data_IF_594034581571
#
_entry.id   IF_594034581571
#
_cell.length_a   1.000
_cell.length_b   1.000
_cell.length_c   1.000
_cell.angle_alpha   90.00
_cell.angle_beta   90.00
_cell.angle_gamma   90.00
#
_symmetry.space_group_name_H-M   'P 1'
#
loop_
_entity.id
_entity.type
_entity.pdbx_description
1 polymer ?
#
# COMPACT_ATOMS: atom_id res chain seq x y z
N UNK A 1 -11.02 23.33 53.43
CA UNK A 1 -9.67 22.92 52.77
C UNK A 1 -9.90 21.34 51.86
N UNK A 2 -10.54 20.81 52.02
CA UNK A 2 -10.52 19.57 51.10
C UNK A 2 -11.32 19.69 49.71
N UNK A 3 -12.45 20.68 50.04
CA UNK A 3 -12.70 21.85 48.79
C UNK A 3 -12.50 22.26 47.66
N UNK A 4 -11.40 22.88 47.99
CA UNK A 4 -10.65 23.81 47.25
C UNK A 4 -9.63 22.49 46.81
N UNK A 5 -8.88 21.44 47.25
CA UNK A 5 -7.76 20.76 46.71
C UNK A 5 -8.29 19.97 45.57
N UNK A 6 -9.65 19.68 46.06
CA UNK A 6 -10.48 18.76 45.03
C UNK A 6 -10.79 18.98 43.32
N UNK A 7 -10.88 20.99 43.41
CA UNK A 7 -11.01 21.78 42.93
C UNK A 7 -9.71 21.93 41.62
N UNK A 8 -8.98 22.02 42.39
CA UNK A 8 -7.58 22.36 41.61
C UNK A 8 -6.80 20.65 41.13
N UNK A 9 -7.34 20.12 41.47
CA UNK A 9 -6.80 18.64 40.53
C UNK A 9 -8.01 18.67 39.53
N UNK A 10 -9.35 18.79 39.67
CA UNK A 10 -10.02 18.81 38.14
C UNK A 10 -9.26 19.88 37.54
N UNK A 11 -9.14 20.80 37.59
CA UNK A 11 -8.45 22.19 36.74
C UNK A 11 -7.32 21.74 36.02
N UNK A 12 -6.39 20.93 36.84
CA UNK A 12 -5.33 20.39 36.36
C UNK A 12 -5.15 19.14 35.42
N UNK A 13 -6.13 18.32 35.94
CA UNK A 13 -6.36 17.07 34.74
C UNK A 13 -7.34 17.70 33.49
N UNK A 14 -8.32 18.65 33.88
CA UNK A 14 -9.17 19.46 32.30
C UNK A 14 -8.25 19.77 31.34
N UNK A 15 -6.81 20.71 31.98
CA UNK A 15 -6.56 20.97 30.98
C UNK A 15 -5.20 20.47 30.54
N UNK A 16 -4.70 19.37 30.96
CA UNK A 16 -4.29 18.11 30.48
C UNK A 16 -4.42 17.39 29.56
N UNK A 17 -5.77 17.19 29.74
CA UNK A 17 -6.73 16.31 28.44
C UNK A 17 -6.99 17.09 27.72
N UNK A 18 -7.14 18.52 27.52
CA UNK A 18 -7.43 19.42 26.28
C UNK A 18 -6.56 20.26 25.98
N UNK A 19 -4.93 20.08 26.34
CA UNK A 19 -3.71 20.40 25.33
C UNK A 19 -2.74 18.61 24.69
N UNK A 20 -3.84 17.53 25.32
CA UNK A 20 -3.27 16.33 24.90
C UNK A 20 -3.68 16.49 23.55
N UNK A 21 -2.43 16.27 22.38
CA UNK A 21 -2.98 16.05 20.76
C UNK A 21 -3.99 14.93 20.70
N UNK A 22 -5.06 15.46 20.05
CA UNK A 22 -6.05 14.75 19.86
C UNK A 22 -6.02 14.12 18.77
N UNK A 23 -5.23 13.55 18.25
CA UNK A 23 -4.46 12.83 17.00
C UNK A 23 -3.75 11.33 17.23
N UNK A 24 -3.93 10.89 18.22
CA UNK A 24 -3.20 9.58 18.67
C UNK A 24 -4.48 8.82 17.57
N UNK A 25 -4.65 8.53 16.54
CA UNK A 25 -4.86 7.72 15.79
C UNK A 25 -4.40 6.67 15.89
N UNK A 26 -4.44 5.55 16.71
CA UNK A 26 -3.60 4.60 16.77
C UNK A 26 -4.04 3.88 15.54
N UNK A 27 -3.26 4.20 14.30
CA UNK A 27 -3.25 4.23 13.37
C UNK A 27 -2.48 2.58 13.71
N UNK A 28 -3.45 1.49 12.93
CA UNK A 28 -3.41 0.22 13.42
C UNK A 28 -2.17 -0.46 12.44
N UNK A 29 -0.84 0.30 12.84
CA UNK A 29 0.11 -0.38 12.24
C UNK A 29 0.54 -1.93 12.58
N UNK A 30 0.12 -2.39 13.14
CA UNK A 30 -0.31 -3.75 13.47
C UNK A 30 -0.89 -5.07 12.94
N UNK A 31 -1.72 -4.17 12.63
CA UNK A 31 -2.87 -5.11 11.79
C UNK A 31 -2.88 -5.33 10.58
N UNK A 32 -2.39 -6.54 10.10
CA UNK A 32 -2.61 -7.08 9.16
C UNK A 32 -3.73 -7.16 7.93
N UNK A 33 -4.20 -7.46 8.51
CA UNK A 33 -5.84 -6.92 7.62
C UNK A 33 -6.23 -5.45 7.67
N UNK A 34 -5.49 -4.74 8.15
CA UNK A 34 -5.35 -3.27 7.51
C UNK A 34 -4.32 -2.82 6.54
N UNK A 35 -4.18 -2.15 5.45
CA UNK A 35 -3.72 -1.60 4.19
C UNK A 35 -4.16 -0.26 4.29
N UNK A 36 -2.94 0.71 4.54
CA UNK A 36 -2.86 2.37 4.47
C UNK A 36 -3.89 3.33 3.29
N UNK A 37 -3.24 2.66 1.91
CA UNK A 37 -3.40 2.83 0.64
C UNK A 37 -4.72 2.23 0.31
N UNK A 38 -5.54 1.05 0.89
CA UNK A 38 -6.90 0.97 0.55
C UNK A 38 -7.90 1.52 1.76
N UNK A 39 -7.70 1.63 3.18
CA UNK A 39 -8.09 2.76 3.91
C UNK A 39 -8.32 4.30 3.39
N UNK A 40 -7.19 4.78 2.83
CA UNK A 40 -7.36 6.09 1.94
C UNK A 40 -8.16 6.74 0.89
N UNK A 41 -8.69 5.26 0.37
CA UNK A 41 -9.12 5.08 -1.13
C UNK A 41 -10.73 4.87 -0.50
N UNK A 42 -10.88 4.34 0.57
CA UNK A 42 -12.21 4.07 1.21
C UNK A 42 -12.77 5.19 2.00
N UNK A 43 -11.75 6.13 2.40
CA UNK A 43 -12.02 7.41 2.63
C UNK A 43 -12.24 8.51 1.43
N UNK A 44 -11.64 8.47 0.65
CA UNK A 44 -11.90 9.28 -1.05
C UNK A 44 -13.23 8.81 -1.27
N UNK A 45 -13.43 7.78 -1.67
CA UNK A 45 -14.60 6.95 -2.09
C UNK A 45 -15.73 7.73 -1.50
N UNK A 46 -15.73 7.20 -0.03
CA UNK A 46 -16.42 7.95 0.20
C UNK A 46 -17.01 10.08 0.47
N UNK A 47 -16.46 10.28 0.34
CA UNK A 47 -16.14 11.69 0.34
C UNK A 47 -16.44 12.51 -1.06
N UNK A 48 -15.75 11.25 -2.25
CA UNK A 48 -16.72 12.23 -3.43
C UNK A 48 -17.89 11.64 -3.68
N UNK A 49 -18.31 10.28 -3.19
CA UNK A 49 -19.66 10.02 -3.11
C UNK A 49 -20.63 10.77 -2.87
N UNK A 50 -20.33 12.12 -1.74
CA UNK A 50 -21.01 12.83 -1.44
C UNK A 50 -22.18 13.51 -2.19
N UNK A 51 -23.22 14.09 -2.42
CA UNK A 51 -23.90 15.19 -2.74
C UNK A 51 -23.93 16.54 -2.20
N UNK A 52 -23.28 17.63 -2.56
CA UNK A 52 -22.41 17.84 -3.03
C UNK A 52 -20.97 16.77 -2.85
N UNK A 53 -19.92 16.73 -3.63
CA UNK A 53 -18.82 15.91 -3.21
C UNK A 53 -17.98 16.82 -2.42
N UNK A 54 -17.59 16.19 -1.67
CA UNK A 54 -16.74 16.62 -0.41
C UNK A 54 -15.22 16.64 -0.83
N UNK A 55 -14.57 17.24 -1.53
CA UNK A 55 -13.22 17.44 -2.05
C UNK A 55 -12.06 17.65 -1.34
N UNK A 56 -12.99 18.55 -0.40
CA UNK A 56 -11.23 18.98 1.14
C UNK A 56 -11.22 17.68 1.69
N UNK A 57 -12.07 16.95 2.30
CA UNK A 57 -12.04 15.71 3.12
C UNK A 57 -11.46 14.81 1.79
N UNK A 58 -11.32 14.89 0.59
CA UNK A 58 -10.94 13.75 0.30
C UNK A 58 -9.64 13.97 -0.30
N UNK A 59 -9.07 15.02 -0.74
CA UNK A 59 -7.77 15.77 -0.22
C UNK A 59 -6.99 15.14 0.88
N UNK A 60 -7.71 15.90 1.67
CA UNK A 60 -6.88 15.80 3.16
C UNK A 60 -6.77 14.25 3.35
N UNK A 61 -7.34 12.99 3.59
CA UNK A 61 -7.52 12.16 3.48
C UNK A 61 -5.87 11.17 2.53
N UNK A 62 -5.93 12.38 0.97
CA UNK A 62 -4.67 11.62 0.28
C UNK A 62 -3.67 12.48 0.10
N UNK A 63 -3.79 13.44 1.01
CA UNK A 63 -2.35 14.29 1.25
C UNK A 63 -1.43 13.32 2.21
N UNK A 64 -2.47 12.75 3.23
CA UNK A 64 -1.56 11.88 4.41
C UNK A 64 -1.03 10.58 3.74
N UNK A 65 -1.51 10.15 2.28
CA UNK A 65 -0.56 9.00 1.83
C UNK A 65 0.10 9.59 0.46
N UNK A 66 0.51 10.92 0.19
CA UNK A 66 0.55 11.18 -1.44
C UNK A 66 1.91 10.89 -1.35
N UNK A 67 2.67 10.67 -0.25
CA UNK A 67 4.54 10.97 0.12
C UNK A 67 4.88 9.32 -0.36
N UNK A 68 4.13 8.43 0.63
CA UNK A 68 4.39 7.19 0.16
C UNK A 68 3.86 6.65 -0.54
N UNK A 69 3.03 7.22 -1.47
CA UNK A 69 2.14 7.00 -3.15
C UNK A 69 3.61 6.84 -4.07
N UNK A 70 3.93 8.16 -3.45
CA UNK A 70 5.37 8.71 -4.56
C UNK A 70 6.76 8.11 -4.17
N UNK A 71 6.77 7.45 -3.04
CA UNK A 71 7.82 7.03 -2.76
C UNK A 71 8.04 5.68 -3.48
N UNK A 72 6.63 5.07 -3.40
CA UNK A 72 6.59 3.00 -3.87
C UNK A 72 6.41 3.40 -5.57
N UNK A 73 5.32 4.38 -5.90
CA UNK A 73 4.95 3.81 -7.49
C UNK A 73 5.50 4.99 -8.01
N UNK A 74 6.11 6.13 -7.56
CA UNK A 74 6.79 7.12 -8.61
C UNK A 74 6.05 8.18 -8.32
N UNK A 75 6.75 9.75 -8.70
CA UNK A 75 6.40 10.74 -8.53
C UNK A 75 5.18 10.78 -9.97
N UNK A 76 5.39 10.96 -11.10
CA UNK A 76 4.55 10.85 -11.77
C UNK A 76 3.30 10.11 -11.24
N UNK A 77 3.14 8.85 -10.59
CA UNK A 77 1.62 8.43 -9.78
C UNK A 77 1.47 9.16 -8.95
N UNK A 78 1.98 9.89 -8.55
CA UNK A 78 1.43 11.23 -7.54
C UNK A 78 1.02 12.31 -8.06
N UNK A 79 1.76 12.78 -8.82
CA UNK A 79 1.63 14.39 -10.13
C UNK A 79 0.24 14.07 -10.27
N UNK A 80 -0.08 12.81 -11.15
CA UNK A 80 -1.51 12.26 -11.62
C UNK A 80 -2.55 12.28 -10.61
N UNK A 81 -2.53 11.79 -9.70
CA UNK A 81 -3.56 11.93 -8.28
C UNK A 81 -3.49 13.36 -8.00
N UNK A 82 -2.63 14.58 -7.79
CA UNK A 82 -3.03 15.54 -7.81
C UNK A 82 -3.42 16.38 -8.83
N UNK A 83 -3.25 16.15 -9.78
CA UNK A 83 -3.97 16.77 -10.73
C UNK A 83 -5.30 15.95 -11.31
N UNK A 84 -5.68 15.18 -11.03
CA UNK A 84 -7.33 14.54 -10.68
C UNK A 84 -8.04 15.27 -9.47
N UNK A 85 -7.45 15.35 -8.58
CA UNK A 85 -8.16 16.09 -7.59
C UNK A 85 -8.23 17.60 -7.89
N UNK A 86 -7.43 18.28 -8.41
CA UNK A 86 -7.11 19.61 -9.01
C UNK A 86 -8.25 20.01 -10.43
N UNK A 87 -8.38 18.83 -10.65
CA UNK A 87 -9.28 18.96 -11.99
C UNK A 87 -10.92 18.74 -11.37
N UNK A 88 -10.75 18.02 -10.27
CA UNK A 88 -12.20 17.70 -9.35
C UNK A 88 -12.85 16.80 -9.87
N UNK A 89 -12.49 15.73 -11.15
CA UNK A 89 -13.06 14.82 -11.51
C UNK A 89 -13.28 14.02 -10.57
N UNK A 90 -14.45 13.14 -10.29
CA UNK A 90 -14.78 12.25 -9.61
C UNK A 90 -14.51 10.55 -10.05
N UNK A 91 -14.64 10.46 -11.06
CA UNK A 91 -14.73 9.01 -12.14
C UNK A 91 -13.49 8.83 -12.50
N UNK A 92 -12.79 9.79 -12.60
CA UNK A 92 -11.23 9.72 -12.84
C UNK A 92 -10.60 9.50 -11.69
N UNK A 93 -10.39 10.21 -10.45
CA UNK A 93 -10.28 10.37 -9.44
C UNK A 93 -10.02 8.91 -8.64
N UNK A 94 -11.42 7.92 -8.55
CA UNK A 94 -11.34 6.69 -8.32
C UNK A 94 -11.15 5.71 -9.18
N UNK A 95 -11.12 6.32 -10.20
CA UNK A 95 -10.29 4.82 -11.01
C UNK A 95 -8.91 5.02 -11.18
N UNK A 96 -8.27 5.93 -10.96
CA UNK A 96 -6.63 5.90 -10.65
C UNK A 96 -6.41 5.57 -9.37
N UNK A 97 -7.21 5.56 -8.70
CA UNK A 97 -7.01 5.38 -7.25
C UNK A 97 -6.99 3.74 -6.95
N UNK A 98 -8.19 3.12 -7.69
CA UNK A 98 -8.56 1.77 -7.91
C UNK A 98 -6.98 1.09 -8.47
N UNK A 99 -6.84 1.62 -9.91
CA UNK A 99 -5.53 1.65 -10.03
C UNK A 99 -4.07 1.48 -9.26
N UNK A 100 -4.05 2.25 -8.51
CA UNK A 100 -2.85 2.34 -7.31
C UNK A 100 -3.00 1.01 -6.51
N UNK A 101 -4.46 0.71 -5.56
CA UNK A 101 -4.57 -0.43 -5.37
C UNK A 101 -4.13 -2.08 -6.37
N UNK A 102 -3.88 -1.74 -7.34
CA UNK A 102 -3.33 -3.20 -8.21
C UNK A 102 -2.44 -2.63 -8.16
N UNK A 103 -1.06 -1.46 -8.05
CA UNK A 103 0.05 -1.60 -8.15
C UNK A 103 0.64 -1.64 -6.60
N UNK A 104 -0.37 -1.66 -5.83
CA UNK A 104 -0.23 -2.15 -4.30
C UNK A 104 -0.16 -3.51 -4.15
N UNK A 105 -1.37 -4.56 -4.98
CA UNK A 105 -1.39 -5.79 -4.78
C UNK A 105 -0.22 -6.19 -5.05
N UNK A 106 0.79 -6.07 -6.25
CA UNK A 106 2.43 -6.06 -7.26
C UNK A 106 2.96 -5.82 -6.29
N UNK A 107 3.28 -5.24 -6.35
CA UNK A 107 4.38 -4.64 -4.51
C UNK A 107 4.61 -5.46 -3.63
N UNK A 108 3.05 -5.76 -3.03
CA UNK A 108 2.82 -7.14 -2.15
C UNK A 108 3.58 -8.71 -2.27
N UNK A 109 2.91 -9.01 -3.88
CA UNK A 109 2.89 -9.98 -4.17
C UNK A 109 4.50 -10.34 -4.33
N UNK A 110 4.94 -9.49 -5.10
CA UNK A 110 6.60 -9.68 -5.41
C UNK A 110 7.30 -9.43 -3.99
N UNK A 111 7.15 -9.07 -3.19
CA UNK A 111 7.81 -8.82 -1.82
C UNK A 111 7.43 -10.02 -1.29
N UNK A 112 6.15 -10.84 -0.97
CA UNK A 112 5.83 -12.06 -0.55
C UNK A 112 6.58 -13.19 -1.38
N UNK A 113 6.93 -12.86 -2.88
CA UNK A 113 7.62 -13.83 -3.42
C UNK A 113 9.04 -14.13 -2.98
N UNK A 114 9.51 -12.97 -2.64
CA UNK A 114 11.31 -12.38 -2.79
C UNK A 114 12.01 -12.82 -1.10
N UNK A 115 10.95 -12.49 -0.01
CA UNK A 115 11.72 -13.08 1.03
C UNK A 115 10.62 -14.20 1.81
N UNK A 116 10.00 -15.00 0.92
CA UNK A 116 9.14 -16.09 1.33
C UNK A 116 9.71 -16.61 2.81
N UNK A 117 11.05 -17.03 2.73
CA UNK A 117 11.39 -18.08 4.10
C UNK A 117 11.31 -16.89 5.38
N UNK A 118 11.11 -15.45 5.12
CA UNK A 118 10.45 -14.50 6.30
C UNK A 118 9.03 -15.16 6.65
N UNK A 119 8.43 -16.33 7.18
CA UNK A 119 7.38 -15.85 7.05
C UNK A 119 6.61 -15.39 7.90
N UNK A 120 6.60 -14.87 8.58
CA UNK A 120 6.26 -13.51 9.37
C UNK A 120 5.90 -12.30 8.48
N UNK A 121 7.08 -11.87 7.76
CA UNK A 121 6.57 -10.80 7.04
C UNK A 121 5.86 -11.01 5.49
N UNK A 122 6.37 -12.25 5.01
CA UNK A 122 5.43 -13.17 4.27
C UNK A 122 3.86 -12.89 4.23
N UNK A 123 3.09 -13.92 5.73
CA UNK A 123 2.19 -14.14 6.10
C UNK A 123 1.33 -12.41 6.18
N UNK A 124 2.27 -11.45 6.53
CA UNK A 124 1.99 -10.12 6.86
C UNK A 124 1.42 -9.64 5.36
N UNK A 125 2.23 -9.92 4.41
CA UNK A 125 2.31 -8.81 3.25
C UNK A 125 0.86 -9.87 2.51
N UNK A 126 1.01 -10.89 2.58
CA UNK A 126 0.13 -11.25 2.18
C UNK A 126 -1.76 -11.19 2.23
N UNK A 127 -1.82 -11.18 4.05
CA UNK A 127 -2.65 -10.20 4.53
C UNK A 127 -2.84 -8.96 4.35
N UNK A 128 -1.96 -7.67 3.91
CA UNK A 128 -2.34 -6.81 3.71
C UNK A 128 -2.45 -7.16 1.94
N UNK A 129 -2.26 -7.64 1.36
CA UNK A 129 -3.19 -7.97 -0.09
C UNK A 129 -4.18 -8.28 -0.24
N UNK A 130 -4.74 -9.52 0.74
CA UNK A 130 -5.83 -9.70 0.89
C UNK A 130 -7.12 -8.35 1.47
N UNK A 131 -6.03 -7.62 1.97
CA UNK A 131 -7.37 -6.58 2.57
C UNK A 131 -7.35 -5.29 1.81
N UNK A 132 -6.60 -5.15 0.54
CA UNK A 132 -6.26 -4.32 -0.33
C UNK A 132 -7.41 -5.31 -1.53
N UNK A 133 -7.27 -6.46 -2.05
CA UNK A 133 -8.55 -7.17 -2.86
C UNK A 133 -9.81 -6.77 -2.19
N UNK A 134 -10.04 -7.31 -1.23
CA UNK A 134 -11.55 -6.80 0.22
C UNK A 134 -12.24 -5.60 -0.74
N UNK A 135 -10.99 -4.68 -0.74
CA UNK A 135 -11.55 -3.09 -0.45
C UNK A 135 -12.08 -2.78 -2.27
N UNK A 136 -11.29 -3.75 -2.82
CA UNK A 136 -11.76 -3.75 -4.47
C UNK A 136 -12.40 -4.76 -4.83
N UNK A 137 -13.23 -5.75 -4.26
CA UNK A 137 -14.43 -6.25 -3.97
C UNK A 137 -15.37 -6.18 -4.95
N UNK A 138 -16.13 -5.30 -3.89
CA UNK A 138 -17.47 -4.52 -4.83
C UNK A 138 -17.41 -3.72 -5.86
N UNK A 139 -15.95 -3.49 -6.61
CA UNK A 139 -15.91 -2.88 -7.88
C UNK A 139 -15.42 -3.88 -8.89
N UNK A 140 -15.13 -4.81 -8.59
CA UNK A 140 -14.63 -6.57 -9.51
C UNK A 140 -15.70 -7.38 -9.42
N UNK A 141 -16.39 -7.02 -8.55
CA UNK A 141 -17.98 -7.76 -8.26
C UNK A 141 -18.85 -7.42 -9.58
N UNK A 142 -18.99 -6.26 -9.70
CA UNK A 142 -19.99 -5.71 -11.30
C UNK A 142 -19.42 -6.34 -12.25
N UNK A 143 -18.38 -7.11 -12.35
CA UNK A 143 -17.01 -7.44 -13.86
C UNK A 143 -17.07 -8.79 -14.00
N UNK A 144 -16.94 -9.20 -13.05
CA UNK A 144 -16.27 -10.82 -12.71
C UNK A 144 -17.54 -11.53 -12.30
N UNK A 145 -17.64 -13.18 -12.23
CA UNK A 145 -19.03 -13.92 -12.03
C UNK A 145 -18.35 -14.08 -10.43
N UNK A 146 -19.25 -14.43 -9.86
CA UNK A 146 -19.16 -15.44 -8.48
C UNK A 146 -18.21 -16.26 -8.58
N UNK A 147 -18.67 -16.96 -9.19
CA UNK A 147 -17.36 -18.29 -9.07
C UNK A 147 -16.44 -17.40 -9.13
N UNK A 148 -15.63 -16.72 -10.62
CA UNK A 148 -14.48 -15.80 -10.25
C UNK A 148 -13.88 -15.29 -8.97
N UNK A 149 -15.21 -14.61 -8.34
CA UNK A 149 -14.76 -13.98 -6.81
C UNK A 149 -14.25 -15.18 -6.49
N UNK A 150 -15.43 -15.78 -5.85
CA UNK A 150 -14.69 -16.93 -5.19
C UNK A 150 -13.68 -18.14 -5.45
N UNK A 151 -13.31 -17.85 -7.10
CA UNK A 151 -11.81 -18.54 -6.90
C UNK A 151 -10.83 -17.76 -6.78
N UNK A 152 -11.00 -16.44 -7.35
CA UNK A 152 -9.47 -15.07 -6.29
C UNK A 152 -9.69 -15.04 -4.81
N UNK A 153 -10.42 -15.47 -4.18
CA UNK A 153 -10.75 -15.36 -2.84
C UNK A 153 -9.96 -17.02 -2.13
N UNK A 154 -10.08 -17.65 -3.00
CA UNK A 154 -9.48 -18.93 -2.98
C UNK A 154 -7.95 -19.12 -3.00
N UNK A 155 -7.69 -18.47 -3.96
CA UNK A 155 -6.09 -18.12 -3.95
C UNK A 155 -5.55 -17.68 -3.05
N UNK A 156 -5.56 -16.67 -2.23
CA UNK A 156 -5.24 -16.27 -1.44
C UNK A 156 -5.21 -17.38 -0.16
N UNK A 157 -6.12 -17.95 0.00
CA UNK A 157 -5.78 -19.43 1.36
C UNK A 157 -4.56 -20.06 0.66
N UNK A 158 -5.38 -20.38 -0.86
CA UNK A 158 -3.51 -21.55 -1.25
C UNK A 158 -2.51 -20.40 -1.13
N UNK A 159 -2.31 -19.46 -1.42
CA UNK A 159 -0.89 -18.62 -0.96
C UNK A 159 -0.48 -18.49 0.23
N UNK A 160 -1.41 -18.08 1.48
CA UNK A 160 -0.90 -18.65 2.64
C UNK A 160 -0.63 -20.00 3.44
N UNK A 161 -1.17 -20.95 2.50
CA UNK A 161 -0.76 -22.40 2.52
C UNK A 161 0.79 -22.56 2.05
N UNK A 162 1.06 -22.13 1.30
CA UNK A 162 2.09 -21.91 0.28
C UNK A 162 3.70 -21.21 0.72
N UNK A 163 3.33 -20.23 1.72
CA UNK A 163 3.92 -19.48 2.46
C UNK A 163 4.71 -20.43 3.48
N UNK A 164 4.03 -21.28 3.90
CA UNK A 164 4.22 -22.73 4.61
C UNK A 164 4.28 -22.53 5.99
N UNK A 165 4.80 -23.02 6.65
CA UNK A 165 5.33 -23.22 8.49
C UNK A 165 6.53 -23.31 9.32
N UNK A 166 7.23 -22.68 9.88
CA UNK A 166 8.28 -22.45 10.30
C UNK A 166 7.99 -23.79 11.60
N UNK A 167 6.83 -23.93 12.21
CA UNK A 167 6.66 -24.73 13.19
C UNK A 167 6.76 -24.28 14.75
N UNK A 168 6.72 -24.75 15.74
CA UNK A 168 6.93 -24.26 16.99
C UNK A 168 7.69 -25.24 17.23
N UNK A 169 9.62 -24.40 17.76
CA UNK A 169 10.36 -25.52 17.92
C UNK A 169 10.31 -26.85 17.03
N UNK A 170 9.87 -26.37 15.48
CA UNK A 170 10.04 -27.64 14.34
C UNK A 170 9.14 -28.19 14.46
N UNK A 171 8.63 -28.67 15.54
CA UNK A 171 7.23 -29.02 15.36
C UNK A 171 5.45 -28.44 14.69
N UNK A 172 5.06 -28.97 13.39
CA UNK A 172 4.06 -28.65 12.58
C UNK A 172 5.11 -27.72 11.51
N UNK A 173 6.27 -27.88 11.41
CA UNK A 173 6.78 -27.25 10.16
C UNK A 173 6.41 -27.66 8.89
N UNK A 174 6.51 -26.96 7.55
CA UNK A 174 5.87 -27.22 6.64
C UNK A 174 6.72 -26.06 5.73
N UNK A 175 7.37 -26.56 4.63
CA UNK A 175 8.39 -25.83 4.23
C UNK A 175 7.63 -24.77 2.98
N UNK A 176 7.98 -23.71 2.06
CA UNK A 176 6.95 -23.20 1.47
C UNK A 176 6.78 -23.47 0.07
N UNK A 177 5.85 -23.76 -0.54
CA UNK A 177 5.81 -23.86 -1.81
C UNK A 177 5.64 -22.56 -2.31
N UNK A 178 6.81 -23.00 -3.04
CA UNK A 178 6.92 -21.36 -4.08
C UNK A 178 6.65 -21.45 -5.06
N UNK A 179 6.07 -21.96 -6.07
CA UNK A 179 5.44 -22.73 -7.09
C UNK A 179 4.00 -22.64 -6.92
N UNK A 180 3.35 -23.38 -6.10
CA UNK A 180 1.68 -23.30 -5.79
C UNK A 180 1.85 -21.19 -5.13
N UNK A 181 2.09 -20.27 -4.25
CA UNK A 181 2.57 -19.64 -4.10
C UNK A 181 2.35 -18.24 -5.42
N UNK A 182 3.69 -18.55 -6.06
CA UNK A 182 3.43 -17.95 -7.53
C UNK A 182 2.50 -18.10 -8.19
N UNK A 183 1.83 -19.24 -8.13
CA UNK A 183 0.65 -19.41 -9.16
C UNK A 183 -0.70 -18.87 -8.63
N UNK A 184 -0.91 -18.93 -7.60
CA UNK A 184 -1.84 -18.05 -6.55
C UNK A 184 -1.96 -16.69 -6.92
N UNK A 185 -0.82 -15.86 -7.03
CA UNK A 185 -0.44 -14.60 -6.69
C UNK A 185 -0.35 -14.07 -7.84
N UNK A 186 -0.23 -14.55 -9.17
CA UNK A 186 -0.33 -14.61 -10.64
C UNK A 186 -1.77 -15.14 -11.34
N UNK A 187 -2.09 -15.63 -10.54
CA UNK A 187 -3.92 -16.00 -11.25
C UNK A 187 -4.58 -14.41 -10.27
N UNK A 188 -4.54 -14.13 -8.88
CA UNK A 188 -5.45 -13.45 -8.42
C UNK A 188 -4.86 -11.55 -9.49
N UNK A 189 -3.37 -11.36 -9.70
CA UNK A 189 -3.12 -10.37 -10.04
C UNK A 189 -3.30 -9.84 -11.60
N UNK A 190 -3.12 -11.32 -12.27
CA UNK A 190 -3.66 -11.18 -14.06
C UNK A 190 -4.76 -11.07 -13.98
N UNK A 191 -6.16 -11.53 -12.83
CA UNK A 191 -6.59 -10.95 -13.54
C UNK A 191 -8.23 -9.83 -13.05
N UNK A 192 -7.37 -9.59 -11.76
CA UNK A 192 -7.65 -7.85 -11.18
C UNK A 192 -7.26 -6.64 -12.59
N UNK A 193 -5.92 -6.78 -12.38
CA UNK A 193 -5.17 -5.87 -13.12
C UNK A 193 -5.77 -5.63 -14.38
N UNK A 194 -6.66 -5.91 -15.40
CA UNK A 194 -7.17 -5.66 -16.52
C UNK A 194 -8.46 -4.81 -16.38
N UNK A 195 -9.20 -5.03 -15.11
CA UNK A 195 -10.19 -4.54 -14.53
C UNK A 195 -10.07 -2.97 -14.35
N UNK A 196 -9.09 -2.55 -14.30
CA UNK A 196 -8.98 -1.04 -12.86
C UNK A 196 -7.30 -0.39 -13.88
N UNK A 197 -7.76 -0.34 -15.10
CA UNK A 197 -6.50 0.68 -15.73
C UNK A 197 -6.04 1.67 -15.14
N UNK A 198 -4.85 2.16 -15.03
CA UNK A 198 -4.02 3.23 -15.20
C UNK A 198 -4.24 4.30 -15.93
N UNK A 199 -4.79 5.47 -15.98
CA UNK A 199 -4.76 6.64 -16.88
C UNK A 199 -3.63 7.76 -16.29
N UNK A 200 -2.40 8.02 -16.95
CA UNK A 200 -1.44 8.55 -16.62
C UNK A 200 -2.25 10.35 -16.20
N UNK A 201 -1.89 11.11 -16.22
CA UNK A 201 -2.21 12.40 -16.36
C UNK A 201 -1.20 13.25 -17.46
N UNK A 202 -1.77 13.64 -18.66
CA UNK A 202 -1.31 14.45 -19.53
C UNK A 202 -1.56 15.38 -19.40
N UNK A 203 -0.35 16.37 -19.11
CA UNK A 203 -0.28 18.21 -19.42
C UNK A 203 -1.24 18.40 -20.46
N UNK A 204 -2.00 19.74 -20.29
CA UNK A 204 -2.57 20.14 -21.43
C UNK A 204 -1.35 20.80 -22.48
N UNK A 205 -1.21 20.55 -23.17
CA UNK A 205 0.03 20.97 -24.15
C UNK A 205 -0.14 22.56 -24.57
N UNK A 206 0.40 23.54 -23.45
CA UNK A 206 0.20 25.18 -23.79
C UNK A 206 0.45 25.24 -25.20
N UNK A 207 -0.66 25.86 -25.89
CA UNK A 207 -0.51 26.27 -27.15
C UNK A 207 0.93 26.98 -27.49
N UNK A 208 1.70 26.20 -28.53
CA UNK A 208 2.63 26.72 -28.90
C UNK A 208 2.50 28.46 -29.12
N UNK A 209 3.11 29.41 -28.41
CA UNK A 209 2.66 31.16 -28.20
C UNK A 209 3.58 31.23 -29.73
N UNK A 210 2.77 31.41 -30.50
CA UNK A 210 2.84 32.38 -32.22
C UNK A 210 3.98 31.80 -32.81
N UNK A 211 3.90 30.90 -33.54
CA UNK A 211 4.31 30.91 -35.28
C UNK A 211 3.45 31.78 -35.80
N UNK A 212 3.77 33.35 -35.62
CA UNK A 212 3.32 34.31 -36.20
C UNK A 212 3.86 34.68 -37.70
N UNK A 213 3.53 33.45 -38.69
CA UNK A 213 4.02 34.16 -40.20
C UNK A 213 3.30 35.15 -40.54
N UNK A 214 4.14 36.30 -40.50
CA UNK A 214 3.90 37.71 -41.43
C UNK A 214 4.21 37.33 -42.39
N UNK A 215 2.72 37.34 -43.38
CA UNK A 215 3.19 37.64 -44.92
C UNK A 215 2.44 38.81 -45.16
N UNK A 216 3.04 39.84 -45.01
CA UNK A 216 2.90 41.41 -45.52
C UNK A 216 3.26 41.25 -47.07
N UNK A 217 2.49 40.98 -48.13
CA UNK A 217 2.90 42.19 -49.22
C UNK A 217 1.29 42.10 -49.69
N UNK A 218 0.84 43.75 -49.80
CA UNK A 218 -0.87 43.80 -49.95
C UNK A 218 -0.54 44.21 -51.50
N UNK A 219 -1.70 44.47 -52.08
CA UNK A 219 -2.06 45.33 -52.97
C UNK A 219 -3.13 46.12 -53.12
N UNK A 220 -3.94 47.24 -52.78
CA UNK A 220 -4.83 47.86 -52.76
C UNK A 220 -6.07 47.38 -54.00
N UNK A 221 -6.96 48.11 -53.35
CA UNK A 221 -8.03 48.91 -53.66
C UNK A 221 -8.94 49.43 -52.70
N UNK A 222 -9.47 50.96 -52.37
CA UNK A 222 -10.21 51.35 -51.84
C UNK A 222 -12.00 51.66 -52.67
N UNK A 223 -12.73 52.23 -51.94
CA UNK A 223 -13.33 52.61 -50.49
C UNK A 223 -14.95 52.36 -50.53
N UNK A 224 -15.10 52.29 -49.10
CA UNK A 224 -16.32 52.59 -48.79
C UNK A 224 -16.43 53.34 -46.99
N UNK A 225 -17.43 54.57 -47.17
CA UNK A 225 -17.23 55.53 -45.64
C UNK A 225 -17.94 55.06 -44.78
N UNK A 226 -17.41 55.28 -43.76
CA UNK A 226 -18.53 55.95 -42.76
C UNK A 226 -17.36 56.65 -41.13
N UNK A 227 -17.55 57.79 -41.19
CA UNK A 227 -18.04 58.82 -40.26
C UNK A 227 -18.19 58.26 -38.78
N UNK A 228 -17.24 59.41 -38.21
CA UNK A 228 -17.94 59.64 -37.13
C UNK A 228 -17.14 59.82 -35.50
N UNK A 229 -16.12 60.88 -35.42
CA UNK A 229 -16.30 61.67 -33.69
C UNK A 229 -14.70 61.06 -33.34
N UNK A 230 -13.62 62.09 -32.91
CA UNK A 230 -13.22 63.05 -31.90
C UNK A 230 -13.46 62.19 -30.11
N UNK A 231 -12.28 61.98 -29.31
CA UNK A 231 -11.83 62.92 -28.78
C UNK A 231 -10.20 62.36 -28.04
N UNK A 232 -9.35 63.08 -27.71
CA UNK A 232 -8.23 62.74 -27.31
C UNK A 232 -8.34 62.31 -25.97
N UNK A 233 -6.92 62.04 -25.92
CA UNK A 233 -6.16 61.47 -24.28
C UNK A 233 -4.64 60.97 -24.27
N UNK A 234 -3.92 61.61 -24.63
CA UNK A 234 -2.53 61.64 -24.04
C UNK A 234 -2.26 62.07 -22.52
N UNK A 235 -1.61 61.12 -21.62
CA UNK A 235 -0.49 61.02 -21.55
C UNK A 235 0.42 59.97 -20.49
N UNK A 236 1.93 59.39 -20.38
CA UNK A 236 2.54 59.51 -19.73
C UNK A 236 3.07 58.42 -18.05
N UNK A 237 3.24 57.18 -18.81
CA UNK A 237 4.76 56.70 -17.78
C UNK A 237 5.13 57.69 -17.22
N UNK A 238 5.73 57.55 -15.41
CA UNK A 238 6.92 57.47 -15.40
C UNK A 238 6.95 55.77 -13.84
N UNK A 239 7.48 54.92 -14.42
CA UNK A 239 9.03 55.11 -13.41
C UNK A 239 9.30 54.23 -11.93
N UNK A 240 10.57 52.79 -11.53
CA UNK A 240 10.40 52.11 -10.93
C UNK A 240 11.30 52.75 -9.58
N UNK A 241 11.89 52.74 -8.62
CA UNK A 241 12.50 51.47 -7.79
C UNK A 241 12.05 50.06 -7.28
N UNK A 242 12.56 49.06 -7.35
CA UNK A 242 13.69 48.28 -6.57
C UNK A 242 14.34 48.86 -5.42
N UNK A 243 13.97 48.05 -4.22
CA UNK A 243 15.12 47.86 -2.73
C UNK A 243 14.87 46.53 -2.42
N UNK A 244 15.60 46.01 -2.17
CA UNK A 244 16.19 44.47 -1.60
C UNK A 244 17.07 45.19 -0.29
N UNK A 245 16.85 43.97 0.72
CA UNK A 245 17.85 44.00 1.41
C UNK A 245 17.51 42.78 2.33
N UNK A 246 18.37 41.42 1.87
CA UNK A 246 19.51 41.69 2.93
C UNK A 246 19.68 40.60 4.12
N UNK A 247 19.88 39.60 4.20
CA UNK A 247 20.48 38.69 4.88
C UNK A 247 21.42 38.78 6.44
N UNK A 248 21.33 38.10 7.11
CA UNK A 248 22.23 38.18 8.39
C UNK A 248 22.57 36.45 8.56
N UNK A 249 23.84 36.40 8.57
CA UNK A 249 24.46 35.27 8.94
C UNK A 249 24.79 34.88 9.96
N UNK A 250 25.78 34.08 10.71
CA UNK A 250 25.41 33.21 11.94
C UNK A 250 24.59 32.62 12.89
N UNK A 251 25.02 31.52 13.19
CA UNK A 251 26.16 31.12 14.15
C UNK A 251 26.34 29.57 14.45
N UNK A 252 27.72 29.30 13.58
CA UNK A 252 27.78 27.53 13.78
C UNK A 252 28.41 27.39 15.55
N UNK A 253 27.94 26.45 16.16
CA UNK A 253 28.05 25.88 17.25
C UNK A 253 28.14 24.12 17.23
N UNK A 254 29.82 24.12 17.09
CA UNK A 254 30.12 22.59 17.47
C UNK A 254 30.43 22.57 18.80
N UNK A 255 29.46 20.97 19.28
CA UNK A 255 30.96 20.40 19.97
C UNK A 255 31.45 19.06 20.15
N UNK A 256 31.89 18.56 18.93
CA UNK A 256 33.10 18.04 20.13
C UNK A 256 33.40 16.82 20.77
N UNK A 257 33.70 15.76 20.13
CA UNK A 257 34.31 14.37 20.17
C UNK A 257 34.39 14.19 21.27
N UNK A 258 34.46 12.62 21.91
CA UNK A 258 34.85 11.73 22.75
C UNK A 258 34.26 10.91 23.77
N UNK A 259 34.48 9.54 24.51
CA UNK A 259 35.41 8.50 23.45
C UNK A 259 34.24 6.80 23.26
N UNK A 260 35.04 6.66 22.49
CA UNK A 260 34.36 4.72 22.40
C UNK A 260 34.57 4.06 23.52
N UNK A 261 34.31 3.11 24.50
CA UNK A 261 34.54 2.14 25.30
C UNK A 261 33.41 1.03 24.86
N UNK A 262 34.69 -0.19 23.95
CA UNK A 262 35.16 -1.20 24.22
C UNK A 262 33.67 -1.99 24.81
N UNK A 263 33.86 -3.03 23.73
CA UNK A 263 33.43 -4.38 24.76
C UNK A 263 34.28 -4.79 25.80
N UNK A 264 33.95 -6.25 26.96
CA UNK A 264 34.46 -7.23 26.54
C UNK A 264 33.48 -8.38 26.18
N UNK A 265 34.60 -9.42 25.64
CA UNK A 265 34.56 -10.80 25.37
C UNK A 265 33.80 -10.87 26.32
N UNK A 266 32.90 -12.57 26.37
CA UNK A 266 33.50 -13.73 26.77
C UNK A 266 33.09 -14.51 27.64
N UNK A 267 33.10 -15.52 27.81
CA UNK A 267 32.72 -16.69 28.53
C UNK A 267 31.93 -16.85 29.83
N UNK A 268 30.96 -18.03 30.17
CA UNK A 268 31.07 -19.29 30.82
C UNK A 268 30.30 -20.11 30.40
N UNK A 269 30.46 -21.29 29.93
CA UNK A 269 29.80 -22.43 30.40
C UNK A 269 28.99 -22.44 32.05
N UNK A 270 27.60 -22.94 31.73
CA UNK A 270 27.13 -23.61 32.92
C UNK A 270 26.66 -25.74 32.29
N UNK A 271 26.56 -26.00 32.73
CA UNK A 271 26.33 -27.51 32.53
C UNK A 271 25.25 -27.61 33.55
N UNK A 272 23.90 -28.68 32.72
CA UNK A 272 23.15 -29.11 33.82
C UNK A 272 22.95 -29.18 35.30
N UNK A 273 21.83 -29.82 35.74
CA UNK A 273 21.65 -31.18 36.12
C UNK A 273 20.40 -32.10 35.55
N UNK A 274 20.12 -32.86 35.09
CA UNK A 274 19.75 -34.08 35.44
C UNK A 274 18.24 -34.14 36.79
N UNK A 275 17.41 -34.20 36.32
CA UNK A 275 15.96 -34.87 36.81
C UNK A 275 15.23 -35.67 36.11
N UNK A 276 15.99 -36.77 36.18
CA UNK A 276 14.70 -38.29 36.43
C UNK A 276 14.22 -38.24 37.54
N UNK A 277 12.98 -38.54 37.27
CA UNK A 277 11.89 -39.49 38.35
C UNK A 277 10.90 -39.95 37.40
N UNK A 278 11.18 -41.24 37.71
CA UNK A 278 10.34 -42.39 37.25
C UNK A 278 9.12 -42.22 38.36
N UNK A 279 7.94 -42.70 37.76
CA UNK A 279 6.99 -43.60 38.23
C UNK A 279 5.88 -44.59 37.44
N UNK A 280 6.33 -45.90 37.86
CA UNK A 280 5.49 -46.77 36.98
C UNK A 280 3.63 -46.72 37.89
N UNK A 281 2.62 -47.29 37.11
CA UNK A 281 1.54 -47.60 37.63
C UNK A 281 0.31 -47.38 37.04
N UNK A 282 -0.92 -47.36 36.66
CA UNK A 282 -1.28 -49.32 36.65
C UNK A 282 -2.04 -49.37 35.66
N UNK A 283 -2.82 -50.48 35.41
CA UNK A 283 -3.76 -50.85 34.26
C UNK A 283 -4.43 -52.08 34.98
N UNK A 284 -5.68 -51.99 34.70
CA UNK A 284 -6.68 -52.88 34.40
C UNK A 284 -7.60 -52.46 33.29
N UNK A 285 -7.85 -53.05 32.28
CA UNK A 285 -8.27 -54.28 31.88
C UNK A 285 -9.82 -54.06 32.29
N UNK A 286 -11.14 -54.49 31.41
CA UNK A 286 -11.47 -55.29 30.30
C UNK A 286 -12.93 -55.21 30.07
N UNK A 287 -13.20 -55.25 28.79
CA UNK A 287 -14.15 -56.04 28.72
C UNK A 287 -15.52 -54.86 27.95
N UNK A 288 -16.91 -55.46 27.04
CA UNK A 288 -16.65 -55.85 25.88
C UNK A 288 -17.78 -55.84 25.00
N UNK A 289 -18.18 -56.63 24.20
CA UNK A 289 -19.75 -56.59 23.65
C UNK A 289 -19.86 -55.55 22.07
N UNK A 290 -19.84 -55.82 21.18
CA UNK A 290 -20.35 -55.88 19.50
C UNK A 290 -21.70 -56.68 19.95
N UNK A 291 -23.42 -56.00 19.62
CA UNK A 291 -23.46 -56.89 18.19
C UNK A 291 -24.23 -56.15 17.20
N UNK A 292 -23.43 -55.68 15.85
CA UNK A 292 -24.65 -56.40 14.86
C UNK A 292 -26.24 -56.40 15.06
N UNK A 293 -27.37 -56.03 13.72
CA UNK A 293 -27.14 -56.27 12.79
C UNK A 293 -28.12 -55.41 11.62
N UNK A 294 -28.63 -54.94 10.66
CA UNK A 294 -29.57 -55.51 9.41
C UNK A 294 -29.20 -53.71 8.65
N UNK A 295 -29.80 -54.85 7.21
CA UNK A 295 -30.01 -53.51 5.88
C UNK A 295 -31.22 -53.80 6.16
N UNK A 296 -31.93 -52.94 4.66
CA UNK A 296 -32.77 -53.76 3.72
C UNK A 296 -32.27 -53.16 2.65
N UNK A 297 -32.01 -54.10 1.28
CA UNK A 297 -32.43 -53.86 -0.22
C UNK A 297 -33.34 -53.21 -0.55
N UNK A 298 -33.99 -52.80 -1.87
CA UNK A 298 -33.42 -53.25 -3.43
C UNK A 298 -34.60 -52.33 -4.24
N UNK A 299 -34.13 -52.07 -5.34
CA UNK A 299 -35.16 -52.00 -6.75
C UNK A 299 -35.02 -50.32 -7.32
N UNK A 300 -35.13 -49.93 -8.33
CA UNK A 300 -34.83 -51.38 -9.61
C UNK A 300 -34.40 -50.12 -10.99
N UNK A 301 -33.94 -50.59 -11.99
CA UNK A 301 -33.70 -50.18 -13.13
C UNK A 301 -35.02 -50.03 -14.33
N UNK A 302 -34.74 -49.59 -15.09
CA UNK A 302 -34.53 -49.83 -16.34
C UNK A 302 -33.60 -49.19 -17.49
N UNK A 303 -33.40 -49.73 -18.79
CA UNK A 303 -32.93 -49.82 -20.25
C UNK A 303 -32.03 -48.24 -20.47
N UNK A 304 -31.01 -48.29 -21.35
CA UNK A 304 -30.22 -49.24 -22.14
C UNK A 304 -31.46 -49.13 -23.54
N UNK A 305 -30.55 -47.68 -24.45
CA UNK A 305 -30.09 -47.93 -26.19
C UNK A 305 -28.99 -47.71 -26.44
N UNK A 306 -29.03 -48.39 -27.33
CA UNK A 306 -27.09 -49.11 -27.86
C UNK A 306 -26.88 -48.20 -29.10
N UNK A 307 -25.34 -47.28 -29.10
CA UNK A 307 -24.58 -47.47 -30.07
C UNK A 307 -24.95 -46.86 -31.21
N UNK A 308 -24.09 -46.23 -32.78
CA UNK A 308 -22.54 -46.56 -32.67
C UNK A 308 -21.80 -45.49 -32.46
N UNK A 309 -20.45 -46.17 -33.25
CA UNK A 309 -19.08 -45.42 -33.62
C UNK A 309 -19.58 -44.34 -35.04
N UNK A 310 -18.63 -43.64 -35.25
CA UNK A 310 -18.12 -42.83 -36.32
C UNK A 310 -16.75 -42.29 -36.40
N UNK A 311 -15.91 -42.81 -36.96
CA UNK A 311 -14.29 -42.21 -37.60
C UNK A 311 -13.83 -40.95 -37.08
N UNK A 312 -12.50 -41.71 -36.80
CA UNK A 312 -11.40 -40.82 -36.86
C UNK A 312 -10.94 -40.26 -38.70
N UNK A 313 -10.53 -39.27 -38.98
CA UNK A 313 -10.00 -39.23 -40.43
C UNK A 313 -8.80 -38.28 -39.88
N UNK A 314 -7.31 -39.09 -40.35
CA UNK A 314 -6.20 -38.80 -40.47
C UNK A 314 -5.57 -37.32 -40.93
N UNK A 315 -4.75 -36.45 -40.13
CA UNK A 315 -3.97 -35.49 -40.76
C UNK A 315 -2.56 -35.55 -41.65
N UNK A 316 -3.02 -35.11 -42.57
CA UNK A 316 -1.81 -35.08 -43.82
C UNK A 316 -0.69 -33.89 -43.53
N UNK A 317 0.30 -34.39 -43.98
CA UNK A 317 1.14 -33.49 -43.81
C UNK A 317 1.41 -32.59 -45.03
N UNK A 318 2.08 -31.61 -44.91
CA UNK A 318 2.27 -30.22 -45.37
C UNK A 318 3.04 -29.24 -44.87
N UNK A 319 4.37 -28.82 -44.47
CA UNK A 319 5.35 -28.34 -45.42
C UNK A 319 5.00 -26.75 -45.51
N UNK A 320 5.64 -25.93 -45.36
CA UNK A 320 6.01 -24.34 -45.40
C UNK A 320 6.68 -23.91 -44.58
N UNK A 321 8.11 -23.56 -44.63
CA UNK A 321 8.81 -22.24 -45.36
C UNK A 321 8.92 -21.27 -44.51
N UNK A 322 10.47 -20.95 -43.65
CA UNK A 322 10.80 -19.92 -43.16
C UNK A 322 10.90 -18.75 -43.94
N UNK A 323 10.83 -17.88 -43.46
CA UNK A 323 12.20 -16.77 -44.04
C UNK A 323 12.90 -15.77 -42.64
N UNK A 324 13.91 -16.88 -42.68
CA UNK A 324 15.31 -15.18 -42.54
C UNK A 324 15.60 -14.61 -41.70
N UNK A 325 16.08 -14.31 -40.23
CA UNK A 325 16.59 -13.10 -40.08
C UNK A 325 17.25 -12.20 -40.53
N UNK A 326 17.17 -11.01 -40.05
CA UNK A 326 18.02 -9.90 -41.16
C UNK A 326 18.00 -9.01 -39.58
N UNK A 327 19.61 -9.24 -39.41
CA UNK A 327 19.73 -8.28 -38.61
C UNK A 327 20.30 -7.11 -38.71
N UNK A 328 19.61 -5.85 -38.29
CA UNK A 328 19.93 -4.50 -39.06
C UNK A 328 20.41 -3.92 -37.66
N UNK A 329 21.85 -3.68 -37.05
CA UNK A 329 22.47 -2.79 -36.23
C UNK A 329 22.25 -1.43 -36.37
N UNK A 330 21.59 -0.59 -35.49
CA UNK A 330 21.52 0.94 -35.57
C UNK A 330 21.31 1.54 -34.50
N UNK A 331 22.97 1.79 -33.89
CA UNK A 331 22.88 2.61 -32.91
C UNK A 331 21.86 3.65 -32.54
N UNK A 332 21.18 3.97 -31.43
CA UNK A 332 20.52 5.33 -31.22
C UNK A 332 21.21 5.73 -29.53
N UNK A 333 22.18 6.56 -29.33
CA UNK A 333 22.54 7.32 -28.77
C UNK A 333 21.79 8.35 -28.69
N UNK A 334 20.91 8.68 -27.58
CA UNK A 334 20.15 9.80 -27.26
C UNK A 334 19.16 9.81 -25.62
N UNK A 335 20.01 10.69 -25.12
CA UNK A 335 19.60 10.99 -23.68
C UNK A 335 18.18 11.58 -23.73
N UNK A 336 17.25 10.68 -23.40
CA UNK A 336 16.05 11.27 -22.92
C UNK A 336 15.38 10.63 -21.38
N UNK A 337 15.77 11.23 -19.85
CA UNK A 337 15.64 11.15 -19.05
C UNK A 337 13.71 11.50 -19.41
N UNK A 338 12.75 9.66 -19.90
CA UNK A 338 11.83 10.06 -20.23
C UNK A 338 11.27 8.52 -19.47
N UNK A 339 10.05 9.26 -18.53
CA UNK A 339 8.84 8.47 -18.10
C UNK A 339 9.17 6.73 -17.33
N UNK A 340 9.52 7.06 -16.42
CA UNK A 340 10.27 5.07 -15.73
C UNK A 340 8.48 5.32 -14.97
N UNK A 341 7.65 6.12 -15.11
CA UNK A 341 6.24 5.22 -14.21
C UNK A 341 5.02 5.20 -15.09
N UNK A 342 5.57 5.09 -16.08
CA UNK A 342 4.55 4.03 -17.46
C UNK A 342 5.55 3.40 -17.98
N UNK A 343 6.56 3.15 -17.14
CA UNK A 343 6.94 1.29 -17.62
C UNK A 343 5.82 -0.04 -17.23
N UNK A 344 5.16 -0.89 -18.16
CA UNK A 344 4.45 -1.37 -18.35
C UNK A 344 4.37 -2.53 -16.85
N UNK A 345 3.45 -2.14 -16.02
CA UNK A 345 3.46 -2.98 -15.22
C UNK A 345 3.09 -4.57 -15.47
N UNK A 346 4.47 -5.06 -14.49
CA UNK A 346 4.44 -6.76 -15.50
C UNK A 346 3.50 -7.32 -15.38
N UNK A 347 3.29 -8.31 -16.57
CA UNK A 347 2.52 -9.33 -16.85
C UNK A 347 2.09 -10.70 -15.49
N UNK A 348 2.95 -10.52 -14.99
CA UNK A 348 3.28 -11.68 -14.13
C UNK A 348 4.09 -11.37 -13.23
N UNK A 349 3.95 -11.85 -11.67
CA UNK A 349 4.68 -11.58 -9.92
C UNK A 349 5.79 -12.12 -10.15
N UNK A 350 6.91 -12.25 -10.42
CA UNK A 350 7.94 -13.31 -10.36
C UNK A 350 8.98 -12.81 -8.95
N UNK A 351 8.89 -12.15 -8.09
CA UNK A 351 10.03 -11.73 -7.23
C UNK A 351 11.15 -11.17 -7.28
N UNK A 352 11.61 -11.14 -8.36
CA UNK A 352 12.90 -10.72 -9.11
C UNK A 352 12.60 -8.54 -9.29
N UNK A 353 11.40 -8.12 -9.29
CA UNK A 353 11.47 -6.57 -9.27
C UNK A 353 11.59 -5.79 -7.76
N UNK A 354 12.11 -4.70 -8.07
CA UNK A 354 12.72 -4.59 -7.02
C UNK A 354 11.72 -3.23 -6.57
N UNK A 355 11.31 -3.28 -5.40
CA UNK A 355 9.93 -2.12 -5.39
C UNK A 355 10.87 -1.28 -4.05
N UNK A 356 10.66 0.01 -3.63
CA UNK A 356 11.30 0.51 -2.45
C UNK A 356 10.87 0.26 -1.24
N UNK A 357 12.07 -0.43 -0.62
CA UNK A 357 11.93 -1.24 0.71
C UNK A 357 10.48 -0.63 1.33
N UNK A 358 9.43 -1.35 1.91
CA UNK A 358 8.43 -0.86 2.73
C UNK A 358 9.39 -0.07 4.16
N UNK A 359 9.11 1.20 4.35
CA UNK A 359 9.61 1.76 5.21
C UNK A 359 8.96 0.94 6.89
N UNK A 360 9.31 -0.08 7.21
CA UNK A 360 9.12 0.19 8.45
C UNK A 360 9.65 1.40 9.22
N UNK A 361 8.80 1.82 9.62
CA UNK A 361 8.97 3.62 10.09
C UNK A 361 8.56 3.08 11.26
N UNK A 362 9.67 3.09 12.19
CA UNK A 362 9.99 3.18 13.38
C UNK A 362 9.30 4.51 14.03
N UNK A 363 8.21 4.61 14.41
CA UNK A 363 7.09 5.50 14.47
C UNK A 363 6.67 6.10 15.78
N UNK A 364 7.77 5.08 16.63
CA UNK A 364 8.27 5.18 17.97
C UNK A 364 9.02 6.71 17.89
N UNK A 365 7.73 7.73 18.55
CA UNK A 365 8.46 9.34 18.86
C UNK A 365 9.32 8.79 20.11
N UNK A 366 10.53 8.42 19.84
CA UNK A 366 11.37 8.33 20.89
C UNK A 366 11.18 9.67 22.03
N UNK A 367 10.92 10.26 21.83
CA UNK A 367 10.38 11.99 22.51
C UNK A 367 9.20 11.54 23.50
N UNK A 368 8.03 11.24 22.47
CA UNK A 368 6.52 11.10 23.09
C UNK A 368 7.22 9.72 24.47
N UNK A 369 7.98 8.72 23.91
CA UNK A 369 8.35 7.47 24.68
C UNK A 369 8.63 7.74 26.27
N UNK A 370 10.24 8.44 25.71
CA UNK A 370 10.69 9.50 26.76
C UNK A 370 10.23 10.32 27.87
N UNK A 371 8.86 10.92 27.24
CA UNK A 371 8.54 11.82 27.56
C UNK A 371 6.92 11.28 28.95
N UNK A 372 6.51 10.33 28.41
CA UNK A 372 5.71 9.37 28.86
C UNK A 372 6.72 8.73 30.47
N UNK A 373 8.04 7.78 29.84
CA UNK A 373 8.24 7.28 31.29
C UNK A 373 8.94 8.11 32.24
N UNK A 374 9.57 9.14 31.40
CA UNK A 374 9.99 10.52 32.63
C UNK A 374 8.69 11.09 33.10
N UNK A 375 7.49 11.35 32.54
CA UNK A 375 6.50 11.83 33.46
C UNK A 375 6.04 11.16 34.73
N UNK A 376 6.12 9.58 33.97
CA UNK A 376 5.72 8.48 35.24
C UNK A 376 6.43 8.38 36.32
N UNK A 377 7.77 8.65 35.97
CA UNK A 377 8.98 8.69 37.05
C UNK A 377 8.65 10.03 38.21
N UNK A 378 8.62 10.84 37.29
CA UNK A 378 8.45 11.95 38.09
C UNK A 378 7.17 12.58 38.95
N UNK A 379 6.11 11.65 38.68
CA UNK A 379 4.93 11.87 39.34
C UNK A 379 4.37 10.90 40.45
N UNK A 380 5.49 9.19 39.80
CA UNK A 380 5.72 8.67 40.86
C UNK A 380 6.59 9.25 42.36
N UNK A 381 7.53 10.11 42.46
CA UNK A 381 8.68 10.35 43.10
C UNK A 381 7.77 11.30 43.84
N UNK A 382 7.04 12.06 43.12
CA UNK A 382 6.61 13.44 43.74
C UNK A 382 5.28 13.18 44.54
N UNK A 383 4.80 11.43 44.35
CA UNK A 383 3.85 11.16 45.48
C UNK A 383 4.77 10.08 46.42
N UNK A 384 5.77 9.64 46.15
CA UNK A 384 6.13 8.95 47.42
C UNK A 384 6.94 9.90 48.24
N UNK A 385 7.09 11.20 47.80
CA UNK A 385 7.93 12.31 49.06
C UNK A 385 6.86 13.03 49.47
N UNK A 386 5.66 13.09 48.77
CA UNK A 386 4.38 13.33 49.59
C UNK A 386 4.11 12.57 50.62
N UNK A 387 3.61 11.39 50.10
CA UNK A 387 3.57 10.26 51.20
C UNK A 387 3.90 10.76 52.67
N UNK A 388 6.01 10.15 52.28
CA UNK A 388 6.68 10.49 53.63
C UNK A 388 6.59 11.69 54.38
N UNK A 389 6.39 12.98 53.51
CA UNK A 389 6.08 14.70 54.24
C UNK A 389 4.83 13.89 55.00
N UNK A 390 4.08 13.04 55.14
CA UNK A 390 2.57 13.12 55.78
C UNK A 390 2.73 11.83 56.71
N UNK A 391 4.24 11.23 56.58
CA UNK A 391 3.89 10.18 57.90
C UNK A 391 3.25 8.94 57.28
N UNK A 392 3.01 8.92 56.22
CA UNK A 392 2.17 7.65 55.75
C UNK A 392 3.21 6.15 55.55
N UNK A 393 4.40 7.00 55.54
CA UNK A 393 5.57 5.91 55.61
C UNK A 393 6.95 6.44 56.39
#
# INVERSE_FOLDING_TARGET
MRLTFTKTIMLVMVLFFSLAPTGAWAYSYGDANTEDVAETFKLVVSSLSKSPADWDAALAAHKERREEIAAHFGNSVANTLDANFKSRKVNETIANYKAILIMNLDRRFENTLKDVSDYTNAKMLLAKARATFITLTPYAEAKLSSAKMNSLSADFDVALDAIGNPGLFGVGQKDADEKALKAAVNHIYSTLKPLFPYTAYKEPTKPAAGSGTSTDKGTTAKPSTNTGGTDKGTTQKPDKPATKPSEPAKQTEQPADKPVAAEPDALADTKAPDAEATTEGDKPATDDATPAEEAPTEEAAPAVEETPAVEEPAASADNAEAPEATDDAASTDNTAVADEAAAAEPETIDGTKEHAAMARTDKTNTGVTVGVIGGVLIVGAGAVWWARRKGFF
#
